data_IF_676637988464
#
_entry.id   IF_676637988464
#
_cell.length_a   1.000
_cell.length_b   1.000
_cell.length_c   1.000
_cell.angle_alpha   90.00
_cell.angle_beta   90.00
_cell.angle_gamma   90.00
#
_symmetry.space_group_name_H-M   'P 1'
#
loop_
_entity.id
_entity.type
_entity.pdbx_description
1 polymer ?
#
# COMPACT_ATOMS: atom_id res chain seq x y z
N UNK A 1 -58.17 6.07 9.20
CA UNK A 1 -57.70 6.16 8.91
C UNK A 1 -56.47 6.64 9.89
N UNK A 2 -56.58 6.37 11.31
CA UNK A 2 -55.68 6.04 12.39
C UNK A 2 -54.66 4.63 12.29
N UNK A 3 -55.46 4.16 12.07
CA UNK A 3 -54.45 2.34 11.72
C UNK A 3 -53.54 2.10 10.81
N UNK A 4 -54.03 2.73 9.82
CA UNK A 4 -52.93 2.76 8.48
C UNK A 4 -51.70 3.81 8.61
N UNK A 5 -51.76 4.66 9.54
CA UNK A 5 -50.39 5.25 9.83
C UNK A 5 -49.34 4.84 10.79
N UNK A 6 -49.77 3.96 11.28
CA UNK A 6 -48.80 3.29 13.06
C UNK A 6 -48.42 2.07 11.99
N UNK A 7 -49.38 1.12 11.49
CA UNK A 7 -48.21 0.07 10.56
C UNK A 7 -47.25 0.55 9.45
N UNK A 8 -47.61 1.66 8.87
CA UNK A 8 -46.47 1.83 7.83
C UNK A 8 -45.51 2.78 8.52
N UNK A 9 -45.25 3.09 9.88
CA UNK A 9 -44.53 3.69 10.79
C UNK A 9 -43.52 2.96 11.56
N UNK A 10 -44.74 1.74 11.66
CA UNK A 10 -43.69 0.16 12.30
C UNK A 10 -43.19 -0.61 11.20
N UNK A 11 -43.65 -0.55 10.03
CA UNK A 11 -42.72 -1.47 9.12
C UNK A 11 -41.54 -0.48 8.37
N UNK A 12 -41.81 1.00 8.32
CA UNK A 12 -40.62 1.43 8.39
C UNK A 12 -39.45 1.59 9.04
N UNK A 13 -39.90 1.50 10.76
CA UNK A 13 -38.65 1.63 11.26
C UNK A 13 -38.08 0.09 11.44
N UNK A 14 -39.24 -1.33 11.36
CA UNK A 14 -38.24 -2.24 11.49
C UNK A 14 -37.95 -2.86 9.87
N UNK A 15 -37.89 -2.19 8.81
CA UNK A 15 -37.22 -2.02 7.58
C UNK A 15 -35.74 -1.21 7.75
N UNK A 16 -35.68 -0.16 8.66
CA UNK A 16 -34.60 0.80 9.00
C UNK A 16 -33.71 0.07 10.09
N UNK A 17 -34.38 -0.88 11.04
CA UNK A 17 -33.50 -1.22 12.12
C UNK A 17 -32.84 -2.88 11.56
N UNK A 18 -33.51 -3.09 10.55
CA UNK A 18 -33.11 -4.49 9.41
C UNK A 18 -32.10 -3.93 8.77
N UNK A 19 -31.82 -2.86 8.37
CA UNK A 19 -30.73 -2.21 7.53
C UNK A 19 -29.70 -2.25 7.94
N UNK A 20 -29.96 -0.98 9.48
CA UNK A 20 -28.95 -0.27 10.41
C UNK A 20 -28.25 -1.39 11.03
N UNK A 21 -28.62 -2.58 11.42
CA UNK A 21 -27.69 -3.39 12.13
C UNK A 21 -27.07 -4.09 11.51
N UNK A 22 -26.76 -4.91 10.50
CA UNK A 22 -26.43 -5.61 9.23
C UNK A 22 -25.43 -4.18 9.15
N UNK A 23 -25.28 -2.84 9.06
CA UNK A 23 -24.07 -1.58 8.74
C UNK A 23 -23.87 -1.76 9.58
N UNK A 24 -23.84 -2.05 10.86
CA UNK A 24 -23.38 -1.39 12.09
C UNK A 24 -22.42 -2.75 12.53
N UNK A 25 -22.99 -3.72 12.60
CA UNK A 25 -22.22 -5.25 12.82
C UNK A 25 -21.05 -5.28 11.80
N UNK A 26 -21.31 -5.14 10.49
CA UNK A 26 -20.47 -4.99 9.60
C UNK A 26 -19.15 -4.18 9.49
N UNK A 27 -19.52 -2.51 10.08
CA UNK A 27 -18.92 -1.53 10.65
C UNK A 27 -17.88 -2.31 12.05
N UNK A 28 -18.39 -3.07 13.12
CA UNK A 28 -17.87 -3.61 13.88
C UNK A 28 -16.64 -4.46 13.55
N UNK A 29 -17.57 -5.07 12.61
CA UNK A 29 -16.15 -6.73 12.54
C UNK A 29 -14.93 -5.89 11.70
N UNK A 30 -15.42 -4.98 10.76
CA UNK A 30 -13.96 -4.51 9.80
C UNK A 30 -13.03 -3.59 10.81
N UNK A 31 -13.92 -3.01 12.24
CA UNK A 31 -12.42 -2.62 13.08
C UNK A 31 -11.38 -3.30 13.48
N UNK A 32 -11.36 -4.77 13.53
CA UNK A 32 -10.62 -5.92 14.57
C UNK A 32 -10.95 -5.93 15.73
N UNK A 33 -9.66 -6.22 16.21
CA UNK A 33 -9.59 -6.65 17.64
C UNK A 33 -8.01 -6.33 18.02
N UNK A 34 -8.08 -5.90 19.25
CA UNK A 34 -6.62 -5.01 19.97
C UNK A 34 -6.42 -6.76 20.29
N UNK A 35 -4.98 -6.55 20.27
CA UNK A 35 -3.91 -7.24 20.76
C UNK A 35 -4.07 -7.37 22.25
N UNK A 36 -4.28 -9.02 23.03
CA UNK A 36 -4.23 -9.20 24.22
C UNK A 36 -3.04 -10.30 24.94
N UNK A 37 -3.40 -10.71 26.44
CA UNK A 37 -2.63 -11.77 26.61
C UNK A 37 -0.80 -12.26 26.47
N UNK A 38 -0.40 -13.15 25.46
CA UNK A 38 0.54 -13.41 24.86
C UNK A 38 1.17 -12.44 23.24
N UNK A 39 0.20 -11.93 22.78
CA UNK A 39 0.39 -11.33 21.69
C UNK A 39 0.67 -9.92 22.07
N UNK A 40 0.01 -9.59 23.10
CA UNK A 40 0.70 -7.48 23.45
C UNK A 40 1.61 -8.21 24.34
N UNK A 41 1.98 -8.92 25.53
CA UNK A 41 3.35 -9.28 25.92
C UNK A 41 4.36 -9.45 24.97
N UNK A 42 4.35 -9.79 23.67
CA UNK A 42 5.33 -9.97 22.62
C UNK A 42 5.03 -8.42 22.03
N UNK A 43 4.31 -7.62 21.95
CA UNK A 43 4.91 -6.25 21.18
C UNK A 43 5.04 -5.57 22.48
N UNK A 44 4.99 -5.63 23.39
CA UNK A 44 5.45 -4.75 24.66
C UNK A 44 7.45 -5.22 24.85
N UNK A 45 7.68 -6.58 24.44
CA UNK A 45 9.24 -6.64 24.20
C UNK A 45 9.83 -5.80 22.78
N UNK A 46 8.84 -5.18 22.20
CA UNK A 46 9.64 -4.41 20.78
C UNK A 46 10.64 -3.03 21.32
N UNK A 47 11.47 -3.13 20.87
CA UNK A 47 12.59 -2.33 20.86
C UNK A 47 11.62 -0.62 20.66
N UNK A 48 10.28 -0.83 19.58
CA UNK A 48 9.39 0.18 19.20
C UNK A 48 8.06 0.32 19.98
N UNK A 49 8.42 -0.20 20.82
CA UNK A 49 7.02 -0.05 21.77
C UNK A 49 7.45 0.70 22.78
N UNK A 50 6.44 1.77 23.28
CA UNK A 50 6.58 3.15 24.24
C UNK A 50 5.44 3.67 24.79
N UNK A 51 5.26 3.73 26.32
CA UNK A 51 3.92 3.83 26.80
C UNK A 51 2.47 3.47 25.84
N UNK A 52 2.73 2.13 25.74
CA UNK A 52 1.32 1.60 25.31
C UNK A 52 0.74 1.38 23.72
N UNK A 53 2.49 1.61 22.87
CA UNK A 53 2.12 2.20 21.73
C UNK A 53 3.12 2.04 20.88
N UNK A 54 3.41 1.68 19.66
CA UNK A 54 4.29 1.58 18.89
C UNK A 54 5.12 3.10 18.50
N UNK A 55 6.57 2.98 17.88
CA UNK A 55 6.96 4.73 17.69
C UNK A 55 7.90 4.36 16.83
N UNK A 56 8.01 5.30 16.07
CA UNK A 56 8.70 5.64 15.17
C UNK A 56 9.96 6.23 15.80
N UNK A 57 11.23 5.83 15.33
CA UNK A 57 12.92 6.00 16.01
C UNK A 57 13.32 7.36 15.42
N UNK A 58 12.52 7.85 14.10
CA UNK A 58 12.71 9.07 13.46
C UNK A 58 11.02 9.51 13.54
N UNK A 59 11.41 10.90 14.25
CA UNK A 59 10.06 11.80 14.84
C UNK A 59 9.40 12.10 13.12
N UNK A 60 8.50 12.35 13.34
CA UNK A 60 7.59 12.88 12.45
C UNK A 60 6.57 14.04 12.22
N UNK A 61 6.77 14.71 11.84
CA UNK A 61 6.04 15.98 10.99
C UNK A 61 5.04 16.12 10.66
N UNK A 62 3.93 16.10 11.14
CA UNK A 62 2.37 16.26 10.03
C UNK A 62 1.23 17.80 10.79
N UNK A 63 1.02 18.12 9.73
CA UNK A 63 -0.18 19.10 9.98
C UNK A 63 -1.39 18.74 10.13
N UNK A 64 -2.05 18.07 10.68
CA UNK A 64 -3.63 17.22 10.29
C UNK A 64 -4.46 18.30 10.13
N UNK A 65 -4.32 19.94 10.75
CA UNK A 65 -5.55 20.74 10.25
C UNK A 65 -5.45 21.08 9.31
N UNK A 66 -3.79 21.27 8.32
CA UNK A 66 -3.57 21.87 7.15
C UNK A 66 -4.47 20.37 6.48
N UNK A 67 -4.09 19.18 7.06
CA UNK A 67 -4.38 18.08 5.95
C UNK A 67 -5.34 17.68 5.59
N UNK A 68 -6.56 18.20 7.12
CA UNK A 68 -7.88 18.00 7.08
C UNK A 68 -8.24 19.13 6.14
N UNK A 69 -8.10 20.45 5.93
CA UNK A 69 -8.66 21.40 5.01
C UNK A 69 -8.11 20.99 3.53
N UNK A 70 -6.97 20.65 3.12
CA UNK A 70 -6.73 19.82 2.08
C UNK A 70 -7.77 18.57 1.40
N UNK A 71 -7.76 17.96 2.33
CA UNK A 71 -8.26 16.81 1.91
C UNK A 71 -9.84 17.21 1.70
N UNK A 72 -10.46 17.70 1.83
CA UNK A 72 -11.68 18.75 1.65
C UNK A 72 -11.59 19.51 0.15
N UNK A 73 -10.69 19.66 -0.40
CA UNK A 73 -10.19 20.09 -1.44
C UNK A 73 -10.11 19.36 -2.64
N UNK A 74 -10.55 20.12 -4.08
CA UNK A 74 -10.86 19.54 -5.27
C UNK A 74 -9.63 20.01 -6.10
N UNK A 75 -8.54 19.25 -6.11
CA UNK A 75 -7.87 19.50 -7.15
C UNK A 75 -7.76 19.01 -8.72
N UNK A 76 -7.96 19.90 -9.38
CA UNK A 76 -7.61 19.56 -10.32
C UNK A 76 -7.12 18.28 -11.06
N UNK A 77 -7.64 16.98 -11.95
CA UNK A 77 -7.25 15.56 -12.22
C UNK A 77 -7.23 14.91 -11.35
N UNK A 78 -7.72 14.73 -10.13
CA UNK A 78 -7.46 14.25 -9.21
C UNK A 78 -8.06 12.82 -8.97
N UNK A 79 -8.81 12.58 -9.97
CA UNK A 79 -9.20 11.10 -10.42
C UNK A 79 -9.83 11.13 -11.63
N UNK A 80 -9.93 10.16 -12.34
CA UNK A 80 -9.98 9.94 -13.54
C UNK A 80 -11.09 10.20 -14.27
N UNK A 81 -10.96 11.64 -15.46
CA UNK A 81 -12.19 11.50 -16.01
C UNK A 81 -12.76 10.57 -17.46
N UNK A 82 -12.01 9.48 -17.54
CA UNK A 82 -12.35 8.31 -18.05
C UNK A 82 -11.88 7.26 -17.84
N UNK A 83 -12.38 6.10 -17.98
CA UNK A 83 -12.20 4.77 -17.43
C UNK A 83 -10.80 4.43 -17.74
N UNK A 84 -10.45 4.09 -16.36
CA UNK A 84 -8.62 3.55 -16.47
C UNK A 84 -8.29 2.31 -17.04
N UNK A 85 -7.58 2.75 -18.01
CA UNK A 85 -6.87 1.83 -18.69
C UNK A 85 -6.13 0.37 -17.65
N UNK A 86 -6.62 -0.59 -18.00
CA UNK A 86 -6.49 -1.91 -17.15
C UNK A 86 -6.48 -2.76 -18.01
N UNK A 87 -5.28 -3.78 -17.61
CA UNK A 87 -5.35 -4.98 -18.17
C UNK A 87 -6.13 -6.04 -17.53
N UNK A 88 -6.61 -6.93 -18.13
CA UNK A 88 -7.27 -8.37 -17.93
C UNK A 88 -6.46 -8.97 -17.50
N UNK A 89 -6.31 -9.33 -16.15
CA UNK A 89 -5.55 -10.54 -15.62
C UNK A 89 -5.74 -11.71 -16.03
N UNK A 90 -4.84 -12.57 -16.78
CA UNK A 90 -5.50 -13.58 -17.05
C UNK A 90 -4.64 -15.20 -16.59
N UNK A 91 -5.37 -15.57 -15.99
CA UNK A 91 -5.46 -16.73 -15.12
C UNK A 91 -4.50 -17.73 -15.91
N UNK A 92 -4.74 -17.97 -17.21
CA UNK A 92 -3.55 -18.98 -17.80
C UNK A 92 -2.24 -18.52 -17.40
N UNK A 93 -1.61 -17.14 -17.73
CA UNK A 93 -0.54 -16.88 -17.42
C UNK A 93 -0.07 -16.73 -16.15
N UNK A 94 -0.88 -16.83 -15.20
CA UNK A 94 -0.57 -16.79 -13.47
C UNK A 94 -0.50 -18.52 -13.35
N UNK A 95 -1.00 -19.50 -14.04
CA UNK A 95 -0.94 -20.98 -13.68
C UNK A 95 0.69 -20.61 -14.09
N UNK A 96 0.80 -20.54 -15.11
CA UNK A 96 2.28 -21.04 -16.07
C UNK A 96 3.73 -20.12 -15.22
N UNK A 97 4.37 -20.53 -14.69
CA UNK A 97 5.70 -20.10 -13.71
C UNK A 97 6.42 -18.95 -14.53
N UNK A 98 6.85 -18.40 -14.30
CA UNK A 98 7.29 -17.07 -14.85
C UNK A 98 8.71 -17.13 -15.34
N UNK A 99 9.31 -17.24 -16.65
CA UNK A 99 9.93 -18.13 -16.95
C UNK A 99 11.37 -16.96 -16.46
N UNK A 100 11.62 -15.99 -16.30
CA UNK A 100 13.16 -15.28 -15.69
C UNK A 100 13.32 -15.66 -13.80
N UNK A 101 11.90 -16.79 -13.72
CA UNK A 101 11.72 -16.97 -12.26
C UNK A 101 11.08 -15.84 -11.54
N UNK A 102 11.25 -14.51 -11.66
CA UNK A 102 10.27 -13.44 -11.28
C UNK A 102 9.18 -12.90 -11.69
N UNK A 103 8.03 -13.01 -11.43
CA UNK A 103 6.78 -11.94 -12.02
C UNK A 103 6.17 -11.02 -11.13
N UNK A 104 5.71 -10.00 -11.45
CA UNK A 104 5.30 -8.49 -10.70
C UNK A 104 3.65 -8.81 -11.35
N UNK A 105 2.74 -9.22 -10.84
CA UNK A 105 1.35 -8.71 -11.41
C UNK A 105 0.77 -7.46 -10.91
N UNK A 106 0.80 -6.65 -11.06
CA UNK A 106 0.32 -5.14 -10.03
C UNK A 106 -1.22 -5.07 -10.59
N UNK A 107 -1.98 -5.08 -9.42
CA UNK A 107 -3.34 -4.80 -9.50
C UNK A 107 -3.93 -3.63 -9.10
N UNK A 108 -3.11 -2.69 -8.78
CA UNK A 108 -3.78 -0.94 -8.53
C UNK A 108 -3.26 -1.11 -7.23
N UNK A 109 -3.06 0.52 -6.67
CA UNK A 109 -3.13 0.82 -4.86
C UNK A 109 -1.46 0.12 -4.76
N UNK A 110 -1.46 -0.80 -3.30
CA UNK A 110 -0.20 -1.23 -3.22
C UNK A 110 -0.74 -3.07 -3.15
N UNK A 111 -1.72 -3.46 -3.80
CA UNK A 111 -1.86 -4.72 -4.21
C UNK A 111 -0.86 -5.69 -4.77
N UNK A 112 -0.04 -6.33 -4.92
CA UNK A 112 0.66 -7.21 -6.14
C UNK A 112 0.85 -8.36 -6.18
N UNK A 113 0.68 -9.44 -6.96
CA UNK A 113 1.14 -10.43 -6.93
C UNK A 113 2.53 -10.90 -7.27
N UNK A 114 3.31 -11.32 -6.39
CA UNK A 114 4.84 -11.57 -6.39
C UNK A 114 4.81 -13.31 -6.73
N UNK A 115 5.53 -13.47 -7.79
CA UNK A 115 5.85 -14.72 -8.19
C UNK A 115 7.46 -14.56 -7.73
N UNK A 116 7.94 -15.20 -7.30
CA UNK A 116 9.91 -15.08 -6.26
C UNK A 116 10.10 -16.25 -6.44
N UNK A 117 10.81 -16.65 -7.38
CA UNK A 117 12.09 -18.81 -7.50
C UNK A 117 11.07 -19.53 -6.97
N UNK A 118 9.93 -19.93 -7.18
CA UNK A 118 8.32 -20.64 -7.63
C UNK A 118 7.73 -20.30 -6.35
N UNK A 119 7.76 -19.49 -5.53
CA UNK A 119 7.01 -18.79 -4.31
C UNK A 119 5.98 -17.50 -4.64
N UNK A 120 5.04 -17.84 -4.82
CA UNK A 120 3.86 -16.96 -4.71
C UNK A 120 3.38 -16.17 -3.35
N UNK A 121 3.71 -14.59 -3.52
CA UNK A 121 3.12 -13.72 -2.59
C UNK A 121 2.24 -13.10 -3.13
N UNK A 122 1.34 -12.53 -2.23
CA UNK A 122 0.87 -11.39 -2.39
C UNK A 122 0.57 -10.60 -1.45
N UNK A 123 0.75 -9.08 -2.01
CA UNK A 123 0.68 -7.72 -0.80
C UNK A 123 -0.56 -7.37 -0.92
N UNK A 124 -0.99 -7.05 0.17
CA UNK A 124 -1.73 -5.93 0.46
C UNK A 124 -3.21 -6.14 -0.07
N UNK A 125 -3.82 -7.21 -0.35
CA UNK A 125 -4.54 -7.40 -1.06
C UNK A 125 -6.08 -6.74 -0.81
N UNK A 126 -6.49 -5.34 -1.40
CA UNK A 126 -7.95 -5.29 -1.40
C UNK A 126 -8.87 -5.26 -3.17
N UNK A 127 -9.76 -6.22 -2.72
CA UNK A 127 -10.62 -6.10 -3.49
C UNK A 127 -12.01 -6.00 -3.93
N UNK A 128 -12.52 -4.77 -2.28
CA UNK A 128 -13.42 -4.08 -1.71
C UNK A 128 -13.94 -3.46 -2.87
N UNK A 129 -15.04 -2.75 -3.36
CA UNK A 129 -15.46 -1.34 -3.72
C UNK A 129 -14.98 -0.31 -3.23
N UNK A 130 -14.38 -0.19 -1.51
CA UNK A 130 -13.78 1.35 -0.74
C UNK A 130 -12.96 0.38 -0.22
N UNK A 131 -11.91 1.71 0.35
CA UNK A 131 -11.00 1.85 0.90
C UNK A 131 -11.51 2.21 2.62
N UNK A 132 -12.28 1.66 3.19
CA UNK A 132 -13.05 2.15 4.71
C UNK A 132 -13.58 0.78 5.18
N UNK A 133 -13.86 1.10 6.42
CA UNK A 133 -14.45 0.41 7.25
C UNK A 133 -15.96 -0.10 6.99
N UNK A 134 -16.78 0.29 5.78
CA UNK A 134 -18.11 0.20 5.42
C UNK A 134 -18.40 0.12 4.20
N UNK A 135 -18.80 -0.23 3.21
CA UNK A 135 -18.93 -0.19 2.02
C UNK A 135 -19.69 1.01 1.40
N UNK A 136 -20.04 1.54 2.13
CA UNK A 136 -21.59 2.86 1.64
C UNK A 136 -20.62 4.62 1.85
N UNK A 137 -19.35 4.72 2.64
CA UNK A 137 -18.72 5.47 2.12
C UNK A 137 -17.16 5.01 2.54
N UNK A 138 -16.68 6.48 1.88
CA UNK A 138 -15.10 6.13 2.21
C UNK A 138 -14.31 5.81 0.60
N UNK A 139 -13.40 6.56 -0.02
CA UNK A 139 -12.80 6.55 -1.12
C UNK A 139 -13.10 4.55 -1.97
N UNK A 140 -13.20 5.12 -2.81
CA UNK A 140 -13.93 4.55 -4.21
C UNK A 140 -13.36 3.99 -5.18
N UNK A 141 -12.98 2.48 -5.07
CA UNK A 141 -11.74 2.23 -6.34
C UNK A 141 -12.49 2.29 -7.87
N UNK A 142 -11.54 3.14 -9.08
CA UNK A 142 -11.86 3.84 -9.73
C UNK A 142 -12.60 2.37 -10.94
N UNK A 143 -11.69 1.60 -10.82
CA UNK A 143 -12.37 -0.01 -11.58
C UNK A 143 -11.87 -0.96 -10.77
N UNK A 144 -12.74 -2.14 -11.35
CA UNK A 144 -13.11 -3.49 -10.87
C UNK A 144 -12.17 -3.90 -10.45
N UNK A 145 -11.70 -5.17 -9.65
CA UNK A 145 -10.64 -6.07 -9.72
C UNK A 145 -10.33 -6.61 -10.87
N UNK A 146 -9.07 -6.30 -11.57
CA UNK A 146 -8.83 -7.24 -12.79
C UNK A 146 -8.75 -8.32 -13.21
N UNK A 147 -8.91 -9.22 -12.04
CA UNK A 147 -9.05 -10.66 -11.78
C UNK A 147 -10.00 -11.01 -10.52
N UNK A 148 -11.21 -12.15 -10.65
CA UNK A 148 -11.52 -12.00 -9.14
C UNK A 148 -10.31 -13.25 -7.93
N UNK A 149 -10.83 -12.90 -7.27
CA UNK A 149 -10.25 -13.29 -5.72
C UNK A 149 -9.78 -14.70 -6.21
N UNK A 150 -10.78 -15.66 -6.15
CA UNK A 150 -11.38 -17.13 -6.29
C UNK A 150 -10.94 -17.50 -7.80
N UNK A 151 -9.97 -16.68 -8.45
CA UNK A 151 -9.60 -17.17 -9.81
C UNK A 151 -7.99 -16.95 -9.35
N UNK A 152 -7.07 -16.20 -8.70
CA UNK A 152 -5.69 -16.25 -8.42
C UNK A 152 -5.61 -17.88 -8.34
N UNK A 153 -4.01 -17.95 -8.70
CA UNK A 153 -3.77 -19.62 -8.26
C UNK A 153 -3.27 -19.33 -6.54
N UNK A 154 -3.04 -20.52 -6.23
CA UNK A 154 -2.65 -21.17 -5.02
C UNK A 154 -1.41 -19.62 -4.68
N UNK A 155 -1.54 -19.36 -3.72
CA UNK A 155 -0.88 -18.38 -2.88
C UNK A 155 -0.28 -18.91 -1.97
N UNK A 156 0.76 -18.44 -1.95
CA UNK A 156 1.55 -19.35 -0.35
C UNK A 156 2.03 -18.34 0.79
N UNK A 157 1.63 -17.17 0.45
CA UNK A 157 1.94 -16.17 1.91
C UNK A 157 0.92 -14.91 1.09
N UNK A 158 0.02 -13.94 1.74
CA UNK A 158 0.03 -12.91 2.00
C UNK A 158 0.53 -12.14 2.76
N UNK A 159 1.34 -11.18 2.74
CA UNK A 159 2.09 -9.95 3.41
C UNK A 159 1.04 -8.57 3.47
N UNK A 160 0.91 -8.45 4.43
CA UNK A 160 0.13 -6.96 5.25
C UNK A 160 1.65 -6.19 5.62
N UNK A 161 1.73 -4.46 5.36
CA UNK A 161 2.34 -4.23 5.39
C UNK A 161 1.86 -3.16 6.85
N UNK A 162 0.43 -3.09 6.88
CA UNK A 162 0.02 -2.19 7.88
C UNK A 162 -1.43 -2.44 8.25
N UNK A 163 -1.90 -1.76 9.39
CA UNK A 163 -3.69 -2.23 9.16
C UNK A 163 -4.57 -1.02 8.59
N UNK A 164 -4.11 0.34 8.02
CA UNK A 164 -5.04 1.05 7.32
C UNK A 164 -6.10 0.52 6.31
N UNK A 165 -7.12 0.73 5.64
CA UNK A 165 -8.03 0.26 5.61
C UNK A 165 -7.88 0.11 3.72
N UNK A 166 -6.82 1.05 3.26
CA UNK A 166 -6.79 0.40 1.81
C UNK A 166 -5.16 -0.26 1.84
N UNK A 167 -4.99 -0.89 2.87
CA UNK A 167 -3.29 -2.21 3.07
C UNK A 167 -4.23 -3.60 3.77
N UNK A 168 -4.92 -3.50 4.36
CA UNK A 168 -5.78 -4.63 5.43
C UNK A 168 -6.84 -4.35 5.32
N UNK A 169 -7.73 -5.16 4.33
CA UNK A 169 -9.56 -5.34 4.04
C UNK A 169 -9.89 -6.45 4.37
N UNK A 170 -10.96 -6.40 5.60
CA UNK A 170 -11.49 -7.21 5.88
C UNK A 170 -12.35 -8.49 4.73
N UNK A 171 -13.29 -7.84 4.10
CA UNK A 171 -13.99 -8.34 3.02
C UNK A 171 -13.04 -9.49 2.50
N UNK A 172 -11.99 -8.94 1.69
CA UNK A 172 -10.66 -9.68 0.97
C UNK A 172 -9.72 -11.01 2.35
N UNK A 173 -9.88 -10.48 3.42
CA UNK A 173 -9.43 -11.60 4.16
C UNK A 173 -10.31 -12.77 4.87
N UNK A 174 -11.65 -11.95 4.62
CA UNK A 174 -12.83 -13.04 5.19
C UNK A 174 -13.08 -14.17 4.14
N UNK A 175 -12.56 -13.21 2.75
CA UNK A 175 -12.78 -14.89 1.99
C UNK A 175 -11.66 -15.40 1.34
N UNK A 176 -10.93 -14.97 2.09
CA UNK A 176 -9.38 -15.94 1.99
C UNK A 176 -9.27 -17.46 3.47
N UNK A 177 -10.38 -17.03 4.25
CA UNK A 177 -10.46 -18.00 5.90
C UNK A 177 -10.14 -19.07 5.23
N UNK A 178 -10.65 -19.89 3.82
CA UNK A 178 -10.14 -21.56 3.99
C UNK A 178 -9.17 -21.73 2.73
N UNK A 179 -8.87 -20.69 2.79
CA UNK A 179 -7.82 -20.75 2.39
C UNK A 179 -6.04 -21.45 3.10
N UNK A 180 -5.29 -22.58 2.42
CA UNK A 180 -4.03 -22.53 3.01
C UNK A 180 -2.97 -21.81 3.41
N UNK A 181 -3.38 -20.31 2.48
CA UNK A 181 -2.03 -19.22 3.07
C UNK A 181 -1.55 -18.84 3.86
N UNK A 182 -0.88 -18.75 4.26
CA UNK A 182 0.08 -18.10 5.51
C UNK A 182 -0.05 -16.47 5.20
N UNK A 183 0.01 -15.95 6.52
CA UNK A 183 -0.03 -14.45 6.66
C UNK A 183 1.10 -13.97 7.60
N UNK A 184 1.93 -13.28 6.96
CA UNK A 184 3.22 -12.79 7.38
C UNK A 184 3.07 -11.19 7.05
N UNK A 185 2.63 -10.50 8.73
CA UNK A 185 2.46 -9.70 9.29
C UNK A 185 3.27 -8.85 10.38
N UNK A 186 3.25 -7.46 10.70
CA UNK A 186 3.65 -6.77 11.94
C UNK A 186 2.71 -6.75 12.87
N UNK A 187 3.59 -7.05 14.08
CA UNK A 187 2.86 -7.28 15.34
C UNK A 187 2.18 -6.22 15.63
N UNK A 188 0.76 -7.27 16.28
CA UNK A 188 -0.24 -6.68 16.85
C UNK A 188 -1.32 -7.08 15.62
N UNK A 189 -1.22 -6.80 14.33
CA UNK A 189 -1.97 -7.32 13.10
C UNK A 189 -2.85 -8.60 13.16
N UNK A 190 -2.19 -9.79 14.00
CA UNK A 190 -2.73 -11.25 13.98
C UNK A 190 -3.87 -11.35 15.00
N UNK A 191 -4.09 -10.26 15.72
CA UNK A 191 -5.28 -9.84 16.61
C UNK A 191 -6.58 -9.51 15.54
N UNK A 192 -6.71 -9.00 14.79
CA UNK A 192 -7.24 -9.09 13.48
C UNK A 192 -7.76 -9.68 12.68
N UNK A 193 -6.42 -10.65 12.54
CA UNK A 193 -6.98 -11.36 11.26
C UNK A 193 -7.24 -13.23 11.88
N UNK A 194 -7.05 -13.04 13.36
CA UNK A 194 -7.46 -14.38 14.19
C UNK A 194 -9.58 -13.95 14.77
N UNK A 195 -9.42 -12.48 15.10
CA UNK A 195 -11.14 -12.18 14.67
C UNK A 195 -11.74 -12.30 13.54
N UNK A 196 -11.42 -12.47 12.62
CA UNK A 196 -11.67 -12.42 10.90
C UNK A 196 -11.80 -13.66 10.57
N UNK A 197 -10.96 -14.60 11.85
CA UNK A 197 -11.48 -16.03 11.37
C UNK A 197 -10.20 -16.94 11.01
N UNK A 198 -9.05 -16.21 10.52
CA UNK A 198 -7.90 -16.78 10.39
C UNK A 198 -7.52 -18.10 11.29
N UNK A 199 -6.63 -19.01 11.10
CA UNK A 199 -6.63 -19.88 12.12
C UNK A 199 -4.57 -19.43 12.58
N UNK A 200 -5.21 -19.60 13.87
CA UNK A 200 -3.64 -19.12 14.61
C UNK A 200 -2.40 -19.37 13.77
N UNK A 201 -2.64 -20.86 13.70
CA UNK A 201 -1.28 -21.31 12.43
C UNK A 201 -0.78 -21.05 11.21
N UNK A 202 -1.89 -19.95 11.09
CA UNK A 202 -1.57 -19.08 9.52
C UNK A 202 -0.97 -18.05 9.70
N UNK A 203 -0.54 -16.88 11.20
CA UNK A 203 -0.49 -16.01 11.09
C UNK A 203 0.80 -16.27 12.10
N UNK A 204 1.78 -15.88 11.35
CA UNK A 204 3.16 -15.39 11.60
C UNK A 204 3.55 -13.42 11.28
N UNK A 205 3.54 -13.44 12.98
CA UNK A 205 3.55 -11.99 13.01
C UNK A 205 4.77 -11.41 12.92
N UNK A 206 5.68 -10.53 12.95
CA UNK A 206 7.30 -10.04 12.69
C UNK A 206 7.03 -8.99 13.05
N UNK A 207 8.44 -8.79 13.97
CA UNK A 207 8.58 -7.50 14.61
C UNK A 207 9.75 -7.20 13.49
N UNK A 208 10.14 -5.74 13.78
CA UNK A 208 11.41 -5.21 12.63
C UNK A 208 12.80 -6.53 12.75
N UNK A 209 13.48 -6.21 10.78
CA UNK A 209 14.56 -6.96 11.07
C UNK A 209 14.30 -8.89 11.44
N UNK A 210 13.07 -9.29 11.74
CA UNK A 210 13.11 -10.66 11.72
C UNK A 210 12.45 -11.16 10.58
N UNK A 211 12.56 -12.49 10.16
CA UNK A 211 12.14 -13.22 9.62
C UNK A 211 11.83 -14.44 9.50
N UNK A 212 10.81 -14.86 8.46
CA UNK A 212 10.29 -16.17 8.37
C UNK A 212 10.25 -16.74 7.23
N UNK A 213 9.92 -18.09 6.77
CA UNK A 213 10.21 -18.86 5.38
C UNK A 213 8.87 -19.00 5.60
N UNK A 214 8.71 -18.94 3.87
CA UNK A 214 7.71 -19.44 2.90
C UNK A 214 8.31 -20.23 1.54
N UNK A 215 8.32 -21.25 1.66
CA UNK A 215 8.57 -22.27 1.14
C UNK A 215 10.22 -21.97 1.15
N UNK A 216 10.83 -21.63 0.14
CA UNK A 216 12.34 -21.48 -0.03
C UNK A 216 12.45 -19.87 0.27
N UNK A 217 11.28 -19.52 0.11
CA UNK A 217 11.28 -17.34 -0.04
C UNK A 217 11.88 -17.74 1.56
N UNK A 218 12.65 -16.63 1.86
CA UNK A 218 12.98 -15.60 3.37
C UNK A 218 12.49 -14.37 2.65
N UNK A 219 11.41 -14.33 3.93
CA UNK A 219 10.50 -13.10 3.79
C UNK A 219 10.77 -12.08 5.32
N UNK A 220 11.27 -10.94 5.72
CA UNK A 220 11.86 -10.31 6.59
C UNK A 220 11.00 -8.43 6.50
N UNK A 221 10.16 -8.55 7.61
CA UNK A 221 9.68 -7.66 8.16
C UNK A 221 10.83 -6.39 8.32
N UNK A 222 10.55 -5.15 7.69
CA UNK A 222 11.75 -3.84 7.68
C UNK A 222 11.23 -2.75 8.12
N UNK A 223 11.66 -1.94 8.53
CA UNK A 223 11.21 -0.56 9.35
C UNK A 223 11.08 0.19 8.29
N UNK A 224 9.76 0.81 8.42
CA UNK A 224 9.13 1.81 7.86
C UNK A 224 9.12 3.14 8.57
N UNK A 225 8.88 4.58 8.11
CA UNK A 225 8.92 5.89 8.81
C UNK A 225 6.83 5.55 8.35
N UNK A 226 5.97 5.15 9.25
CA UNK A 226 4.53 5.30 8.92
C UNK A 226 3.96 5.61 10.36
N UNK A 227 2.47 4.90 10.52
CA UNK A 227 1.52 4.68 11.56
C UNK A 227 0.50 3.63 11.23
N UNK A 228 0.25 2.89 12.39
CA UNK A 228 -1.15 1.99 12.52
C UNK A 228 -2.78 2.81 13.02
N UNK A 229 -3.70 2.01 12.55
CA UNK A 229 -4.59 2.22 13.13
C UNK A 229 -6.31 2.40 11.95
N UNK A 230 -7.40 1.52 13.02
CA UNK A 230 -8.40 1.04 12.25
C UNK A 230 -9.35 2.44 12.52
N UNK A 231 -9.47 2.62 13.76
CA UNK A 231 -10.74 3.58 14.33
C UNK A 231 -9.77 5.19 14.34
N UNK A 232 -8.45 5.07 14.99
CA UNK A 232 -7.82 6.28 14.92
C UNK A 232 -6.70 5.73 13.51
N UNK A 233 -6.43 7.15 12.89
CA UNK A 233 -5.45 6.08 11.70
C UNK A 233 -3.89 6.30 12.08
N UNK A 234 -3.79 6.98 13.58
CA UNK A 234 -2.77 7.38 14.31
C UNK A 234 -2.96 6.46 15.39
N UNK A 235 -3.75 5.18 15.93
CA UNK A 235 -3.68 4.56 17.46
C UNK A 235 -2.36 3.79 17.90
N UNK A 236 -1.72 3.57 16.65
CA UNK A 236 -0.14 3.13 16.49
C UNK A 236 -0.20 1.96 17.83
N UNK A 237 -1.18 1.32 17.89
CA UNK A 237 -1.46 -0.41 18.40
C UNK A 237 -0.91 -1.23 17.93
N UNK A 238 -0.79 -1.76 16.81
CA UNK A 238 0.13 -2.56 15.90
C UNK A 238 1.23 -1.59 15.06
N UNK A 239 1.95 -2.37 14.71
CA UNK A 239 3.41 -1.87 13.91
C UNK A 239 2.93 -2.19 12.48
N UNK A 240 3.26 -0.98 12.08
CA UNK A 240 4.04 -0.93 10.28
C UNK A 240 5.41 -1.74 10.06
N UNK A 241 4.99 -1.79 8.76
CA UNK A 241 7.06 -2.05 7.54
C UNK A 241 6.80 -2.17 6.23
N UNK A 242 7.56 -2.67 5.53
CA UNK A 242 8.21 -2.86 4.50
C UNK A 242 8.37 -4.32 4.61
N UNK A 243 8.69 -5.22 3.30
CA UNK A 243 9.33 -6.41 3.24
C UNK A 243 10.42 -6.52 2.04
N UNK A 244 11.41 -7.26 3.01
CA UNK A 244 12.64 -8.27 2.02
C UNK A 244 11.93 -9.86 1.98
N UNK A 245 11.89 -9.68 0.49
CA UNK A 245 11.42 -10.88 -0.07
C UNK A 245 12.67 -11.56 -0.64
N UNK A 246 13.56 -12.78 -0.37
CA UNK A 246 14.88 -13.26 -0.73
C UNK A 246 14.86 -14.65 -1.02
N UNK A 247 15.14 -14.83 -2.46
CA UNK A 247 14.66 -15.84 -2.72
C UNK A 247 16.39 -16.46 -2.81
N UNK A 248 16.45 -17.48 -3.95
CA UNK A 248 17.29 -18.21 -4.09
C UNK A 248 18.43 -17.53 -5.49
N UNK A 249 17.75 -16.85 -6.41
CA UNK A 249 18.12 -15.86 -7.42
C UNK A 249 17.37 -14.29 -7.31
N UNK A 250 16.65 -14.40 -6.89
CA UNK A 250 15.84 -12.97 -7.03
C UNK A 250 15.52 -12.56 -5.70
N UNK A 251 15.20 -11.08 -5.71
CA UNK A 251 15.11 -10.27 -4.43
C UNK A 251 14.35 -9.20 -4.60
N UNK A 252 13.10 -8.70 -3.94
CA UNK A 252 12.53 -7.97 -3.98
C UNK A 252 11.94 -7.33 -3.04
N UNK A 253 11.94 -5.71 -2.51
CA UNK A 253 11.65 -5.54 -1.59
C UNK A 253 10.10 -4.51 -1.79
N UNK A 254 9.30 -4.51 -0.81
CA UNK A 254 8.09 -4.09 -1.00
C UNK A 254 8.06 -3.45 0.29
N UNK A 255 7.78 -1.67 0.27
CA UNK A 255 7.85 -0.64 1.21
C UNK A 255 6.89 -0.61 2.44
N UNK A 256 5.76 -1.25 2.05
CA UNK A 256 4.68 -0.69 2.14
C UNK A 256 4.25 1.15 2.09
N UNK A 257 3.95 1.60 3.31
CA UNK A 257 3.41 2.48 2.83
C UNK A 257 4.54 3.48 4.07
N UNK A 258 5.55 4.42 4.03
CA UNK A 258 6.58 5.08 4.61
C UNK A 258 6.98 6.27 3.91
N UNK A 259 7.15 6.87 4.93
CA UNK A 259 8.11 8.03 4.91
C UNK A 259 9.50 7.80 4.63
N UNK A 260 9.90 9.57 3.87
CA UNK A 260 11.48 8.50 3.52
C UNK A 260 12.30 9.01 5.30
N UNK A 261 13.10 8.32 5.06
CA UNK A 261 13.87 7.71 6.72
C UNK A 261 15.31 7.07 6.45
N UNK A 262 15.91 6.79 7.38
CA UNK A 262 17.63 7.02 7.25
C UNK A 262 18.00 5.45 7.29
N UNK A 263 17.27 4.18 8.04
CA UNK A 263 17.15 3.38 7.69
C UNK A 263 16.80 2.40 6.04
N UNK A 264 16.35 2.93 5.33
CA UNK A 264 16.57 2.91 3.77
C UNK A 264 17.72 2.41 3.57
N UNK A 265 18.85 3.05 3.88
CA UNK A 265 20.44 2.36 3.29
C UNK A 265 20.64 1.20 4.30
N UNK A 266 20.37 1.30 5.43
CA UNK A 266 20.34 -0.05 6.13
C UNK A 266 19.94 -1.39 5.66
N UNK A 267 18.68 -1.15 4.81
CA UNK A 267 17.90 -2.20 4.18
C UNK A 267 18.70 -2.40 2.96
N UNK A 268 19.26 -1.29 2.38
CA UNK A 268 19.72 -1.35 0.70
C UNK A 268 21.69 -2.10 0.85
N UNK A 269 21.69 -1.95 2.23
CA UNK A 269 23.37 -2.62 2.64
C UNK A 269 23.53 -4.12 2.80
N UNK A 270 22.01 -4.83 3.93
CA UNK A 270 22.05 -5.76 4.19
C UNK A 270 21.25 -6.70 3.19
N UNK A 271 20.11 -5.93 2.66
CA UNK A 271 19.34 -7.07 1.34
C UNK A 271 19.28 -6.86 0.20
N UNK A 272 20.10 -5.92 -0.13
CA UNK A 272 20.09 -4.95 -1.43
C UNK A 272 21.40 -5.93 -2.26
N UNK A 273 21.88 -6.17 -3.26
CA UNK A 273 20.54 -5.13 -4.51
C UNK A 273 19.31 -5.95 -4.91
N UNK A 274 18.48 -5.46 -5.08
CA UNK A 274 16.99 -5.68 -4.95
C UNK A 274 16.80 -5.82 -6.83
N UNK A 275 16.67 -6.88 -7.51
CA UNK A 275 15.86 -7.02 -8.85
C UNK A 275 15.15 -6.17 -9.21
N UNK A 276 13.73 -5.55 -8.55
CA UNK A 276 12.54 -4.68 -8.12
C UNK A 276 12.46 -4.44 -6.97
N UNK A 277 11.75 -3.47 -6.90
CA UNK A 277 11.44 -2.58 -5.49
C UNK A 277 10.07 -2.50 -5.71
N UNK A 278 9.04 -2.77 -4.96
CA UNK A 278 7.97 -1.72 -5.24
C UNK A 278 7.82 -0.91 -3.93
N UNK A 279 7.75 0.74 -4.50
CA UNK A 279 8.10 1.76 -3.55
C UNK A 279 6.76 2.41 -3.66
N UNK A 280 6.16 2.92 -2.67
CA UNK A 280 4.93 3.90 -2.82
C UNK A 280 5.37 4.89 -3.30
N UNK A 281 4.41 5.73 -4.11
CA UNK A 281 4.99 7.07 -4.51
C UNK A 281 3.57 8.09 -5.31
N UNK A 282 2.44 7.33 -4.54
CA UNK A 282 1.42 8.27 -4.39
C UNK A 282 0.69 8.93 -2.54
N UNK A 283 -0.66 9.31 -2.36
CA UNK A 283 -1.31 9.75 -1.65
C UNK A 283 -0.61 10.83 -0.85
N UNK A 284 0.31 11.39 -1.11
CA UNK A 284 1.34 11.99 -0.03
C UNK A 284 0.70 13.68 -0.50
N UNK A 285 0.57 14.54 0.93
CA UNK A 285 0.78 15.99 0.44
C UNK A 285 1.99 17.05 1.45
N UNK A 286 2.16 18.45 1.16
CA UNK A 286 3.04 19.17 1.97
C UNK A 286 2.72 19.06 3.44
N UNK A 287 1.66 19.17 3.78
CA UNK A 287 0.68 18.68 5.26
C UNK A 287 0.93 17.38 5.94
N UNK A 288 1.63 16.49 5.02
CA UNK A 288 2.07 14.67 5.76
C UNK A 288 3.46 14.61 5.13
N UNK A 289 4.43 15.28 5.24
CA UNK A 289 5.22 15.09 3.97
C UNK A 289 6.38 13.52 4.88
N UNK A 290 5.67 13.39 5.91
CA UNK A 290 6.99 12.18 6.80
C UNK A 290 6.11 10.89 6.95
N UNK A 291 4.63 11.17 6.82
CA UNK A 291 3.61 9.76 6.50
C UNK A 291 3.63 9.37 5.18
N UNK A 292 4.41 9.74 3.95
CA UNK A 292 4.05 9.41 2.36
C UNK A 292 5.21 9.75 1.70
N UNK A 293 5.98 8.96 0.91
CA UNK A 293 6.83 9.54 -0.13
C UNK A 293 6.41 10.13 -0.73
N UNK A 294 7.41 11.59 -1.33
CA UNK A 294 6.66 12.34 -2.13
C UNK A 294 7.34 11.40 -3.97
N UNK A 295 6.80 11.54 -5.21
CA UNK A 295 7.62 10.75 -5.95
C UNK A 295 9.20 10.96 -6.26
N UNK A 296 9.80 12.32 -5.98
CA UNK A 296 10.86 12.32 -5.55
C UNK A 296 12.09 11.22 -4.79
N UNK A 297 11.36 11.40 -3.84
CA UNK A 297 11.66 10.38 -2.79
C UNK A 297 11.34 9.01 -2.76
N UNK A 298 11.15 8.39 -3.67
CA UNK A 298 10.40 7.43 -3.76
C UNK A 298 12.04 7.03 -4.67
N UNK A 299 11.90 7.47 -5.71
CA UNK A 299 12.97 7.40 -6.60
C UNK A 299 14.16 7.39 -5.61
N UNK A 300 14.87 8.54 -4.63
CA UNK A 300 15.72 8.19 -3.78
C UNK A 300 15.86 7.07 -2.58
N UNK A 301 14.54 6.63 -2.63
CA UNK A 301 14.19 5.38 -1.62
C UNK A 301 15.16 4.44 -2.34
N UNK A 302 14.53 4.12 -3.63
CA UNK A 302 15.12 2.93 -4.72
C UNK A 302 16.73 2.68 -4.85
N UNK A 303 17.39 4.12 -4.80
CA UNK A 303 18.69 4.31 -4.83
C UNK A 303 19.28 3.66 -3.13
N UNK A 304 18.40 4.27 -2.61
CA UNK A 304 19.12 3.96 -0.80
C UNK A 304 18.78 2.27 -0.61
N UNK A 305 17.85 1.55 -1.42
CA UNK A 305 17.54 0.09 -0.82
C UNK A 305 18.06 -0.37 -2.09
N UNK A 306 19.04 0.23 -2.77
CA UNK A 306 19.87 -0.59 -4.11
C UNK A 306 19.25 -1.14 -4.92
N UNK A 307 17.80 -0.91 -5.24
CA UNK A 307 17.28 -1.17 -6.18
C UNK A 307 17.47 -0.91 -7.85
N UNK A 308 17.51 -2.58 -8.58
CA UNK A 308 17.53 -2.46 -10.07
C UNK A 308 16.54 -1.59 -11.09
N UNK A 309 15.64 -2.07 -10.25
CA UNK A 309 14.45 -1.19 -11.07
C UNK A 309 13.31 -0.70 -10.29
N UNK A 310 12.54 0.23 -9.99
CA UNK A 310 11.62 0.59 -9.65
C UNK A 310 9.86 0.15 -10.42
N UNK A 311 8.98 -0.10 -9.35
CA UNK A 311 8.32 -0.62 -9.52
C UNK A 311 6.99 1.25 -8.63
N UNK A 312 6.70 2.01 -8.78
CA UNK A 312 5.42 3.10 -8.11
C UNK A 312 4.03 2.21 -7.97
N UNK A 313 4.31 2.13 -6.30
CA UNK A 313 2.95 1.90 -6.19
C UNK A 313 2.02 2.81 -5.25
N UNK A 314 1.08 2.57 -4.46
CA UNK A 314 0.33 3.31 -3.70
C UNK A 314 -0.46 4.63 -4.69
N UNK A 315 -0.78 4.04 -6.03
CA UNK A 315 -1.21 5.28 -6.72
C UNK A 315 -2.62 4.30 -7.76
N UNK A 316 -2.95 5.20 -8.62
CA UNK A 316 -4.16 4.48 -9.33
C UNK A 316 -5.26 3.69 -9.03
N UNK A 317 -5.71 4.35 -8.10
CA UNK A 317 -6.96 3.14 -7.51
C UNK A 317 -7.71 3.76 -6.78
N UNK A 318 -7.34 4.39 -5.79
CA UNK A 318 -8.29 5.32 -5.12
C UNK A 318 -7.83 6.50 -5.03
N UNK A 319 -8.93 7.59 -4.49
CA UNK A 319 -7.89 9.24 -4.11
C UNK A 319 -8.20 9.06 -2.74
N UNK A 320 -7.03 9.27 -2.21
CA UNK A 320 -6.70 9.48 -0.64
C UNK A 320 -6.23 11.15 -0.19
N UNK A 321 -5.40 11.49 -1.42
CA UNK A 321 -4.74 13.03 -1.22
C UNK A 321 -5.17 13.91 -2.49
N UNK A 322 -4.63 15.02 -2.05
CA UNK A 322 -5.30 16.31 -2.87
C UNK A 322 -4.26 16.21 -3.96
N UNK A 323 -4.04 15.50 -5.26
CA UNK A 323 -3.05 15.53 -6.00
C UNK A 323 -3.80 14.75 -7.24
N UNK A 324 -3.01 15.36 -8.54
CA UNK A 324 -3.71 14.80 -9.68
C UNK A 324 -3.29 13.24 -9.48
N UNK A 325 -4.41 12.54 -10.19
CA UNK A 325 -4.34 10.84 -9.99
C UNK A 325 -2.97 9.99 -10.50
N UNK A 326 -2.85 10.71 -11.92
CA UNK A 326 -1.25 10.53 -12.62
C UNK A 326 -0.08 11.27 -12.28
N UNK A 327 0.01 12.35 -11.36
CA UNK A 327 1.08 13.63 -10.67
C UNK A 327 1.80 11.81 -10.41
N UNK A 328 1.55 11.19 -9.44
CA UNK A 328 3.05 10.51 -8.72
C UNK A 328 3.48 9.92 -9.59
N UNK A 329 3.76 9.09 -10.64
CA UNK A 329 3.56 8.40 -11.24
C UNK A 329 4.63 9.43 -12.76
N UNK A 330 4.35 10.59 -13.09
CA UNK A 330 4.63 11.84 -13.73
C UNK A 330 5.85 12.17 -13.34
N UNK A 331 6.05 12.38 -12.21
CA UNK A 331 7.40 12.50 -10.89
C UNK A 331 7.72 12.02 -10.72
N UNK A 332 7.73 10.42 -10.11
CA UNK A 332 8.74 9.57 -10.61
C UNK A 332 9.46 9.20 -11.63
N UNK A 333 8.78 9.35 -12.79
CA UNK A 333 10.02 9.32 -14.07
C UNK A 333 10.65 10.44 -14.17
N UNK A 334 10.23 11.72 -13.92
CA UNK A 334 10.79 12.80 -14.51
C UNK A 334 12.03 12.67 -13.00
N UNK A 335 12.06 12.23 -12.01
CA UNK A 335 12.85 12.28 -11.15
C UNK A 335 13.69 11.12 -11.74
N UNK A 336 13.55 9.94 -12.18
CA UNK A 336 13.96 8.77 -12.51
C UNK A 336 14.89 9.58 -13.80
N UNK A 337 14.40 10.17 -14.79
CA UNK A 337 15.75 9.99 -15.55
C UNK A 337 16.56 11.35 -15.06
N UNK A 338 16.55 11.92 -14.10
CA UNK A 338 17.69 12.61 -13.33
C UNK A 338 18.48 11.96 -12.94
N UNK A 339 18.21 10.56 -12.41
CA UNK A 339 19.03 9.53 -11.45
C UNK A 339 19.68 8.28 -12.18
N UNK A 340 19.08 8.10 -13.33
CA UNK A 340 19.32 6.83 -14.04
C UNK A 340 18.52 5.47 -13.48
N UNK A 341 17.45 6.19 -12.87
CA UNK A 341 16.72 4.87 -12.29
C UNK A 341 15.89 4.53 -12.72
N UNK A 342 16.35 2.79 -13.04
CA UNK A 342 14.90 2.16 -13.96
C UNK A 342 13.59 2.04 -13.70
N UNK A 343 12.29 2.13 -14.42
CA UNK A 343 11.29 2.56 -13.68
C UNK A 343 10.11 1.67 -14.76
N UNK A 344 9.57 0.47 -13.97
CA UNK A 344 8.69 -0.18 -14.80
C UNK A 344 7.04 0.41 -14.29
N UNK A 345 6.04 0.43 -14.96
CA UNK A 345 4.80 1.23 -14.99
C UNK A 345 4.17 0.13 -15.88
N UNK A 346 3.50 -1.53 -15.62
CA UNK A 346 2.66 -2.12 -15.32
C UNK A 346 1.08 -1.21 -15.49
N UNK A 347 0.65 -1.28 -16.12
CA UNK A 347 -0.99 -1.68 -16.21
C UNK A 347 -1.60 -2.18 -14.99
N UNK A 348 -2.62 -1.83 -14.03
CA UNK A 348 -3.41 -2.45 -13.38
C UNK A 348 -3.81 -3.83 -14.00
N UNK A 349 -3.45 -5.53 -13.31
CA UNK A 349 -3.66 -6.26 -13.40
C UNK A 349 -3.32 -7.12 -14.71
N UNK A 350 -1.78 -5.97 -15.29
CA UNK A 350 -0.55 -6.07 -15.94
C UNK A 350 0.14 -7.31 -14.89
N UNK A 351 0.77 -8.12 -16.13
CA UNK A 351 2.03 -9.46 -15.39
C UNK A 351 3.24 -8.97 -15.93
N UNK A 352 4.02 -8.63 -15.34
CA UNK A 352 5.58 -8.79 -16.32
C UNK A 352 6.86 -8.91 -15.31
N UNK A 353 7.57 -9.34 -16.16
CA UNK A 353 8.71 -9.72 -15.57
C UNK A 353 10.26 -9.05 -15.53
N UNK A 354 10.37 -8.30 -14.17
CA UNK A 354 11.21 -7.43 -14.53
C UNK A 354 12.91 -7.59 -15.22
N UNK A 355 13.57 -8.47 -14.60
CA UNK A 355 14.69 -9.01 -14.79
C UNK A 355 14.88 -9.04 -16.23
N UNK A 356 13.52 -9.47 -17.21
CA UNK A 356 13.92 -9.66 -18.46
C UNK A 356 13.61 -8.21 -19.55
N UNK A 357 12.86 -7.44 -18.99
CA UNK A 357 12.89 -6.17 -19.25
C UNK A 357 14.14 -4.99 -19.93
N UNK A 358 13.83 -4.85 -20.66
CA UNK A 358 14.68 -3.53 -20.99
C UNK A 358 14.26 -1.84 -20.50
N UNK A 359 15.53 -0.96 -20.09
CA UNK A 359 14.82 0.01 -19.93
C UNK A 359 14.65 0.79 -21.28
N UNK A 360 13.40 1.29 -20.90
CA UNK A 360 12.12 1.99 -22.10
C UNK A 360 11.22 1.07 -22.40
N UNK A 361 11.26 -0.31 -22.41
CA UNK A 361 9.93 -1.21 -22.41
C UNK A 361 8.78 -0.99 -21.74
N UNK A 362 8.73 0.19 -20.68
CA UNK A 362 7.80 0.60 -19.89
C UNK A 362 6.94 1.57 -20.80
N UNK A 363 5.84 1.37 -20.90
CA UNK A 363 4.49 2.04 -21.60
C UNK A 363 3.87 3.08 -20.59
N UNK A 364 3.93 4.16 -21.36
CA UNK A 364 2.89 5.09 -20.76
C UNK A 364 1.71 4.66 -21.11
N UNK A 365 0.64 4.41 -20.20
CA UNK A 365 -0.45 3.83 -20.48
C UNK A 365 -1.81 4.54 -19.89
N UNK A 366 -1.39 5.47 -18.70
CA UNK A 366 -2.16 6.78 -18.65
C UNK A 366 -2.77 7.89 -19.66
N UNK A 367 -3.54 8.24 -19.54
CA UNK A 367 -3.75 9.79 -20.78
C UNK A 367 -3.05 10.70 -20.05
N UNK A 368 -2.64 11.63 -21.19
CA UNK A 368 -2.19 12.81 -20.50
C UNK A 368 -3.12 13.81 -19.31
N UNK A 369 -2.56 14.22 -18.76
CA UNK A 369 -3.07 14.97 -17.45
C UNK A 369 -2.28 16.01 -16.63
N UNK A 370 -2.83 16.98 -16.39
CA UNK A 370 -1.85 18.23 -15.80
C UNK A 370 -1.41 17.57 -14.27
N UNK A 371 -0.16 17.73 -14.01
CA UNK A 371 0.32 17.56 -12.54
C UNK A 371 1.58 18.61 -12.39
N UNK A 372 1.39 18.57 -11.08
CA UNK A 372 2.34 20.01 -10.50
C UNK A 372 3.58 19.26 -10.45
N UNK A 373 4.73 20.44 -10.78
CA UNK A 373 6.20 19.37 -10.77
C UNK A 373 6.62 19.47 -9.46
N UNK A 374 7.52 19.17 -9.05
CA UNK A 374 8.60 19.13 -7.96
C UNK A 374 8.80 20.57 -7.33
N UNK A 375 9.20 21.43 -8.21
CA UNK A 375 9.39 22.88 -8.45
C UNK A 375 8.23 24.05 -7.54
N UNK A 376 6.95 23.27 -8.45
CA UNK A 376 5.35 23.95 -8.07
C UNK A 376 5.09 23.18 -6.67
N UNK A 377 5.12 21.93 -6.18
CA UNK A 377 4.04 21.59 -5.60
C UNK A 377 5.29 20.43 -4.74
N UNK A 378 6.65 21.19 -4.14
CA UNK A 378 7.41 20.52 -3.21
C UNK A 378 7.42 19.72 -2.07
N UNK A 379 7.48 18.39 -2.18
CA UNK A 379 6.76 17.06 -0.70
C UNK A 379 8.31 16.86 -0.28
N UNK A 380 8.68 17.65 0.35
CA UNK A 380 9.95 17.56 1.08
C UNK A 380 9.70 16.74 3.21
N UNK A 381 10.51 15.29 3.09
CA UNK A 381 10.42 15.23 4.17
C UNK A 381 11.78 16.14 5.34
N UNK A 382 11.26 15.54 6.75
CA UNK A 382 11.75 16.38 7.90
C UNK A 382 12.88 15.25 7.74
N UNK A 383 14.11 15.68 8.65
CA UNK A 383 14.73 14.77 9.22
C UNK A 383 14.97 14.29 10.52
N UNK A 384 13.87 15.00 11.25
CA UNK A 384 13.86 14.43 12.60
C UNK A 384 12.42 15.28 13.42
N UNK A 385 11.40 15.45 12.33
CA UNK A 385 10.23 16.22 13.06
C UNK A 385 9.90 17.44 12.94
N UNK A 386 10.91 18.45 12.72
CA UNK A 386 11.23 19.86 12.68
C UNK A 386 11.27 20.45 11.54
N UNK A 387 10.46 20.96 10.72
CA UNK A 387 10.28 21.65 9.99
C UNK A 387 11.48 22.83 9.02
N UNK A 388 12.40 23.05 10.11
CA UNK A 388 13.50 23.77 9.96
C UNK A 388 14.49 22.42 9.17
N UNK A 389 14.34 21.39 9.07
CA UNK A 389 15.38 20.37 9.31
C UNK A 389 14.59 19.82 7.89
N UNK A 390 14.92 19.84 6.64
CA UNK A 390 14.59 19.35 5.32
C UNK A 390 15.55 18.42 4.75
N UNK A 391 15.29 17.38 4.41
CA UNK A 391 16.18 16.35 3.32
C UNK A 391 16.01 16.89 1.96
N UNK A 392 17.31 17.14 1.42
CA UNK A 392 17.86 17.73 0.16
C UNK A 392 17.41 16.59 -0.55
N UNK A 393 16.64 16.99 -1.40
CA UNK A 393 16.01 16.29 -2.82
C UNK A 393 17.44 16.59 -3.69
N UNK A 394 17.70 15.33 -5.00
CA UNK A 394 18.41 15.77 -5.60
C UNK A 394 18.24 16.71 -6.51
N UNK A 395 18.55 17.72 -6.70
CA UNK A 395 18.58 18.66 -7.99
C UNK A 395 18.31 18.26 -9.64
N UNK A 396 16.90 18.08 -9.80
CA UNK A 396 16.30 17.89 -11.29
C UNK A 396 16.59 19.19 -11.77
N UNK A 397 17.45 18.98 -13.40
CA UNK A 397 17.07 20.49 -14.37
C UNK A 397 15.71 20.50 -14.50
N UNK A 398 14.80 21.21 -14.49
CA UNK A 398 13.41 21.65 -14.80
C UNK A 398 13.58 20.67 -16.26
N UNK A 399 12.73 19.61 -16.69
CA UNK A 399 12.47 19.34 -18.09
C UNK A 399 11.41 20.28 -18.41
N UNK A 400 12.09 20.52 -19.58
CA UNK A 400 11.08 21.56 -20.51
C UNK A 400 9.56 21.19 -20.82
N UNK A 401 8.37 21.03 -19.86
CA UNK A 401 7.42 20.61 -20.39
C UNK A 401 6.97 21.35 -21.53
N UNK A 402 7.38 20.41 -22.95
CA UNK A 402 6.52 20.39 -24.33
C UNK A 402 5.22 19.80 -24.03
N UNK A 403 4.20 20.73 -23.66
CA UNK A 403 2.65 20.82 -23.92
C UNK A 403 2.96 20.35 -25.71
N UNK A 404 3.07 19.39 -26.47
CA UNK A 404 2.51 19.53 -27.28
C UNK A 404 1.07 19.66 -27.37
N UNK A 405 0.90 21.02 -27.79
CA UNK A 405 -0.51 21.49 -28.33
C UNK A 405 -0.72 20.71 -29.66
N UNK A 406 -1.43 19.72 -29.91
CA UNK A 406 -2.44 18.80 -30.85
C UNK A 406 -3.77 18.63 -30.39
#
# INVERSE_FOLDING_TARGET
>A
MRRGRMAAIALGGVAALAVAVPLTLAGCQSFGEHADGERLARMERSPEWHDGEFRNPQAMWNDMLDAFRHGLSSVPDNEPAAPVPVASTDPAVLATAPASGLRVTWFGHSSTLLEVDGVRVLTDPIWSDRASPVEWIGPRRWYPPTIALAQLPPVDAVLISHDHYDHLDWATIVAMRAWKTAFVVPLGIGAHLQRWGIAPERIVELDWWQSTRVGALAVTLLPARHASGRVNPRSDLTLWGGFALVGERHRVYYSGDTGLFDGMADIGRRFGPFDVALIEAGQYDAAWPDWHLGPEQSVLSAQRVRARALIPVHWGLFRLAPHGWTEPVERVLAAARCTDTPVLTPRPGQSIEPTALRPGDSERWWPAARWATAAQKPIVATTDGDTAHRVALPACPAASQSVSER
#
